data_IF_013640822923
#
_entry.id   IF_013640822923
#
_cell.length_a   1.000
_cell.length_b   1.000
_cell.length_c   1.000
_cell.angle_alpha   90.00
_cell.angle_beta   90.00
_cell.angle_gamma   90.00
#
_symmetry.space_group_name_H-M   'P 1'
#
loop_
_entity.id
_entity.type
_entity.pdbx_description
1 polymer ?
#
# COMPACT_ATOMS: atom_id res chain seq x y z
N UNK A 1 -28.78 19.02 -33.72
CA UNK A 1 -27.23 19.44 -33.78
C UNK A 1 -27.11 20.37 -32.14
N UNK A 2 -26.56 20.42 -31.49
CA UNK A 2 -26.16 21.21 -30.21
C UNK A 2 -24.77 21.21 -30.04
N UNK A 3 -24.32 22.46 -30.35
CA UNK A 3 -22.57 22.89 -30.49
C UNK A 3 -22.14 23.68 -28.86
N UNK A 4 -21.65 22.21 -28.50
CA UNK A 4 -20.89 22.41 -26.98
C UNK A 4 -20.04 23.28 -26.80
N UNK A 5 -18.92 23.39 -27.47
CA UNK A 5 -17.64 24.43 -27.04
C UNK A 5 -17.85 24.77 -28.67
N UNK A 6 -17.47 26.15 -28.46
CA UNK A 6 -16.91 26.76 -30.38
C UNK A 6 -16.03 27.76 -29.80
N UNK A 7 -14.35 27.35 -29.45
CA UNK A 7 -13.90 28.29 -29.25
C UNK A 7 -12.21 28.06 -29.16
N UNK A 8 -11.47 28.19 -27.98
CA UNK A 8 -9.95 27.51 -27.57
C UNK A 8 -10.52 26.55 -26.31
N UNK A 9 -9.59 25.68 -26.40
CA UNK A 9 -9.24 24.82 -25.29
C UNK A 9 -7.63 24.78 -24.82
N UNK A 10 -7.39 25.23 -23.60
CA UNK A 10 -6.02 25.19 -23.09
C UNK A 10 -5.69 23.51 -23.15
N UNK A 11 -4.48 23.14 -23.19
CA UNK A 11 -3.89 21.66 -22.68
C UNK A 11 -2.60 21.73 -22.52
N UNK A 12 -2.22 20.33 -22.23
CA UNK A 12 -0.28 19.99 -21.58
C UNK A 12 -0.64 18.57 -22.61
N UNK A 13 0.58 18.62 -22.88
CA UNK A 13 0.80 17.44 -23.37
C UNK A 13 0.45 16.84 -24.95
N UNK A 14 -0.20 17.71 -25.60
CA UNK A 14 -1.00 17.46 -26.70
C UNK A 14 -1.95 16.61 -26.81
N UNK A 15 -3.08 17.11 -25.55
CA UNK A 15 -3.84 15.85 -24.77
C UNK A 15 -5.32 16.57 -24.87
N UNK A 16 -6.41 15.92 -25.53
CA UNK A 16 -7.60 16.20 -24.72
C UNK A 16 -8.32 14.96 -24.08
N UNK A 17 -9.18 15.13 -23.53
CA UNK A 17 -9.78 14.05 -22.95
C UNK A 17 -11.75 14.33 -23.07
N UNK A 18 -12.12 12.96 -23.15
CA UNK A 18 -13.23 13.20 -22.84
C UNK A 18 -13.67 11.88 -22.09
N UNK A 19 -14.18 12.58 -20.40
CA UNK A 19 -14.27 11.27 -19.41
C UNK A 19 -16.03 11.43 -18.75
N UNK A 20 -16.18 10.21 -18.42
CA UNK A 20 -17.94 9.72 -18.08
C UNK A 20 -17.28 8.88 -16.62
N UNK A 21 -16.36 8.13 -16.27
CA UNK A 21 -15.97 7.28 -15.62
C UNK A 21 -14.86 7.91 -14.53
N UNK A 22 -14.69 7.38 -13.40
CA UNK A 22 -14.57 7.57 -11.88
C UNK A 22 -12.99 7.75 -12.15
N UNK A 23 -12.12 6.61 -13.14
CA UNK A 23 -10.73 5.97 -13.45
C UNK A 23 -10.38 6.53 -14.73
N UNK A 24 -9.38 7.43 -14.71
CA UNK A 24 -8.74 7.66 -15.98
C UNK A 24 -8.03 6.49 -16.44
N UNK A 25 -7.66 6.05 -17.55
CA UNK A 25 -6.54 5.03 -18.11
C UNK A 25 -5.32 5.30 -18.46
N UNK A 26 -4.38 4.89 -18.38
CA UNK A 26 -3.03 4.48 -18.80
C UNK A 26 -3.17 5.63 -20.34
N UNK A 27 -2.71 6.21 -21.19
CA UNK A 27 -2.58 7.13 -22.10
C UNK A 27 -2.33 5.79 -23.42
N UNK A 28 -1.56 5.00 -23.23
CA UNK A 28 -1.73 3.95 -24.07
C UNK A 28 -2.60 3.14 -24.58
N UNK A 29 -2.88 2.76 -23.21
CA UNK A 29 -4.28 1.71 -22.75
C UNK A 29 -5.27 2.43 -23.90
N UNK A 30 -4.70 3.53 -24.09
CA UNK A 30 -6.62 4.30 -24.61
C UNK A 30 -6.56 3.80 -26.09
N UNK A 31 -5.49 3.35 -26.87
CA UNK A 31 -5.53 2.93 -28.34
C UNK A 31 -5.39 1.81 -28.54
N UNK A 32 -4.93 0.87 -27.61
CA UNK A 32 -4.75 -0.50 -27.76
C UNK A 32 -6.13 -1.51 -28.65
N UNK A 33 -5.63 -2.06 -29.42
CA UNK A 33 -6.56 -2.58 -30.58
C UNK A 33 -7.29 -2.05 -31.51
N UNK A 34 -6.60 -0.67 -31.68
CA UNK A 34 -7.67 0.26 -32.68
C UNK A 34 -6.47 0.30 -33.95
N UNK A 35 -7.22 0.83 -35.19
CA UNK A 35 -6.16 1.15 -36.06
C UNK A 35 -6.32 2.55 -35.93
N UNK A 36 -6.80 3.98 -35.42
CA UNK A 36 -6.37 4.85 -35.83
C UNK A 36 -5.94 5.37 -34.07
N UNK A 37 -4.94 6.44 -34.22
CA UNK A 37 -3.55 6.78 -33.25
C UNK A 37 -4.23 8.17 -32.89
N UNK A 38 -5.62 9.29 -33.22
CA UNK A 38 -5.81 10.07 -33.01
C UNK A 38 -6.98 10.59 -32.10
N UNK A 39 -7.92 9.37 -31.94
CA UNK A 39 -9.20 9.10 -30.48
C UNK A 39 -8.96 8.09 -30.39
N UNK A 40 -8.43 7.90 -29.43
CA UNK A 40 -8.38 6.75 -28.38
C UNK A 40 -9.36 6.21 -27.19
N UNK A 41 -9.90 5.28 -28.27
CA UNK A 41 -11.69 4.84 -27.59
C UNK A 41 -11.32 3.69 -27.03
N UNK A 42 -10.08 2.65 -26.78
CA UNK A 42 -9.91 1.36 -26.16
C UNK A 42 -10.80 0.92 -24.83
N UNK A 43 -10.85 2.02 -23.80
CA UNK A 43 -11.31 2.18 -22.76
C UNK A 43 -13.20 2.62 -22.79
N UNK A 44 -13.87 2.29 -22.31
CA UNK A 44 -15.35 2.46 -21.72
C UNK A 44 -15.11 3.62 -21.56
N UNK A 45 -16.09 4.37 -21.66
CA UNK A 45 -16.65 6.17 -20.88
C UNK A 45 -15.57 6.80 -21.21
N UNK A 46 -14.24 6.59 -22.20
CA UNK A 46 -13.06 7.62 -22.00
C UNK A 46 -12.74 7.90 -23.66
N UNK A 47 -12.41 8.71 -23.97
CA UNK A 47 -11.75 9.13 -25.12
C UNK A 47 -10.66 10.02 -24.86
N UNK A 48 -9.05 9.56 -25.17
CA UNK A 48 -8.05 10.26 -25.41
C UNK A 48 -8.09 10.89 -26.68
N UNK A 49 -7.95 12.27 -27.13
CA UNK A 49 -7.56 13.04 -28.25
C UNK A 49 -6.36 13.40 -28.33
N UNK A 50 -5.58 12.64 -29.56
CA UNK A 50 -4.31 13.79 -30.08
C UNK A 50 -4.51 15.03 -30.28
N UNK A 51 -3.67 15.90 -30.12
CA UNK A 51 -3.18 17.26 -30.49
C UNK A 51 -2.00 17.44 -31.39
N UNK A 52 -1.90 18.18 -32.71
CA UNK A 52 -0.16 18.34 -33.02
C UNK A 52 0.52 19.34 -31.57
N UNK A 53 0.03 20.33 -31.69
CA UNK A 53 0.18 21.23 -30.47
C UNK A 53 0.37 20.85 -28.96
N UNK A 54 1.74 20.99 -28.55
CA UNK A 54 1.82 20.06 -27.60
C UNK A 54 1.58 20.77 -26.36
N UNK A 55 1.87 22.17 -26.13
CA UNK A 55 1.23 23.45 -25.02
C UNK A 55 0.81 24.37 -25.60
N UNK A 56 -0.27 24.88 -24.64
CA UNK A 56 -1.16 26.02 -25.33
C UNK A 56 -2.42 25.56 -25.74
N UNK A 57 -3.29 26.79 -26.82
CA UNK A 57 -4.96 26.91 -27.00
C UNK A 57 -5.01 26.26 -28.22
N UNK A 58 -5.30 25.61 -28.38
CA UNK A 58 -6.20 24.74 -30.07
C UNK A 58 -7.50 25.12 -30.15
N UNK A 59 -7.84 25.41 -30.94
CA UNK A 59 -8.91 25.54 -31.75
C UNK A 59 -10.21 24.25 -31.91
N UNK A 60 -11.00 24.33 -30.76
CA UNK A 60 -11.88 23.35 -30.89
C UNK A 60 -13.52 23.46 -30.96
N UNK A 61 -14.13 22.67 -31.38
CA UNK A 61 -15.56 22.58 -31.49
C UNK A 61 -16.02 21.14 -31.21
N UNK A 62 -17.35 20.91 -30.36
CA UNK A 62 -17.57 19.98 -30.01
C UNK A 62 -19.00 20.18 -30.11
N UNK A 63 -19.73 19.18 -30.95
CA UNK A 63 -21.00 18.98 -31.42
C UNK A 63 -21.68 17.41 -31.08
N UNK A 64 -23.01 17.94 -30.30
CA UNK A 64 -23.59 16.80 -30.63
C UNK A 64 -25.24 16.51 -31.52
N UNK A 65 -25.20 15.31 -31.97
CA UNK A 65 -25.51 15.74 -33.26
C UNK A 65 -26.89 14.27 -33.16
N UNK A 66 -27.72 14.44 -33.96
CA UNK A 66 -29.06 13.34 -33.83
C UNK A 66 -28.64 12.59 -35.06
N UNK A 67 -28.21 12.64 -36.26
CA UNK A 67 -27.57 11.42 -37.23
C UNK A 67 -26.50 11.89 -37.49
N UNK A 68 -25.81 11.02 -38.10
CA UNK A 68 -23.92 11.22 -38.46
C UNK A 68 -24.37 12.30 -39.56
N UNK A 69 -23.22 12.90 -38.96
CA UNK A 69 -23.02 14.50 -40.01
C UNK A 69 -22.36 14.49 -41.08
N UNK A 70 -22.76 15.13 -42.27
CA UNK A 70 -22.16 15.10 -43.44
C UNK A 70 -20.38 15.08 -43.64
N UNK A 71 -19.77 14.41 -43.92
CA UNK A 71 -18.06 14.65 -44.31
C UNK A 71 -17.54 15.64 -44.61
N UNK A 72 -17.47 16.64 -43.94
CA UNK A 72 -16.42 17.87 -44.40
C UNK A 72 -15.35 17.74 -44.89
N UNK A 73 -14.43 17.84 -45.95
CA UNK A 73 -13.56 17.26 -46.45
C UNK A 73 -12.54 18.56 -46.40
N UNK A 74 -12.46 19.56 -45.93
CA UNK A 74 -11.78 20.52 -45.73
C UNK A 74 -11.20 20.18 -44.57
N UNK A 75 -11.10 19.17 -43.82
CA UNK A 75 -10.08 18.63 -42.77
C UNK A 75 -8.93 17.91 -43.19
N UNK A 76 -7.87 17.89 -42.62
CA UNK A 76 -6.91 17.16 -43.13
C UNK A 76 -7.06 15.73 -42.70
N UNK A 77 -7.30 15.45 -41.71
CA UNK A 77 -7.39 14.06 -40.75
C UNK A 77 -8.53 14.13 -40.01
N UNK A 78 -9.00 12.55 -40.52
CA UNK A 78 -10.67 12.57 -39.97
C UNK A 78 -10.81 10.97 -39.53
N UNK A 79 -10.95 10.58 -38.52
CA UNK A 79 -10.69 9.49 -37.87
C UNK A 79 -12.48 9.39 -36.85
N UNK A 80 -12.82 7.92 -36.70
CA UNK A 80 -14.19 7.83 -35.83
C UNK A 80 -14.00 6.75 -35.17
N UNK A 81 -14.23 6.61 -33.99
CA UNK A 81 -14.27 5.57 -32.96
C UNK A 81 -15.85 5.38 -32.09
N UNK A 82 -16.01 4.03 -31.72
CA UNK A 82 -17.17 4.43 -30.77
C UNK A 82 -17.28 4.64 -29.70
N UNK A 83 -17.70 5.00 -28.82
CA UNK A 83 -18.31 5.91 -27.45
C UNK A 83 -19.63 5.50 -26.80
N UNK A 84 -18.96 4.66 -25.48
CA UNK A 84 -19.97 4.63 -24.31
C UNK A 84 -19.86 5.42 -22.95
N UNK A 85 -21.35 6.22 -22.36
CA UNK A 85 -20.85 6.71 -21.68
C UNK A 85 -21.18 6.29 -20.11
N UNK A 86 -20.09 6.15 -19.19
CA UNK A 86 -20.37 5.38 -18.25
C UNK A 86 -21.11 6.24 -16.87
N UNK A 87 -21.07 7.68 -17.20
CA UNK A 87 -21.96 8.88 -16.65
C UNK A 87 -21.97 10.09 -17.48
N UNK A 88 -22.12 11.26 -16.61
CA UNK A 88 -21.90 12.42 -17.22
C UNK A 88 -20.89 12.10 -18.21
N UNK A 89 -20.74 12.80 -19.19
CA UNK A 89 -19.23 12.63 -20.47
C UNK A 89 -19.18 14.37 -19.79
N UNK A 90 -17.72 14.35 -19.73
CA UNK A 90 -16.90 15.93 -19.61
C UNK A 90 -16.33 16.07 -20.90
N UNK A 91 -15.87 16.81 -21.52
CA UNK A 91 -14.56 17.35 -22.44
C UNK A 91 -13.80 18.53 -22.09
N UNK A 92 -12.24 18.09 -21.96
CA UNK A 92 -11.27 18.53 -20.93
C UNK A 92 -10.11 19.01 -21.81
N UNK A 93 -9.03 19.51 -21.73
CA UNK A 93 -7.70 19.76 -22.04
C UNK A 93 -6.51 19.10 -20.79
N UNK A 94 -5.96 18.55 -21.05
CA UNK A 94 -4.73 17.71 -20.20
C UNK A 94 -4.38 19.08 -19.22
N UNK A 95 -4.77 18.90 -17.94
CA UNK A 95 -4.16 19.62 -17.29
C UNK A 95 -4.74 21.00 -16.88
N UNK A 96 -6.05 20.99 -18.07
CA UNK A 96 -6.61 22.60 -18.02
C UNK A 96 -7.97 22.69 -16.69
N UNK A 97 -8.09 23.86 -16.47
CA UNK A 97 -9.05 23.86 -15.34
C UNK A 97 -10.57 24.75 -16.31
N UNK A 98 -10.86 24.23 -17.41
CA UNK A 98 -11.47 24.46 -18.36
C UNK A 98 -12.40 22.69 -18.77
N UNK A 99 -13.44 22.71 -18.26
CA UNK A 99 -13.93 21.27 -19.14
C UNK A 99 -16.03 22.20 -18.83
N UNK A 100 -16.27 21.45 -20.17
CA UNK A 100 -17.64 21.67 -20.44
C UNK A 100 -18.22 20.08 -20.51
N UNK A 101 -19.26 20.15 -19.61
CA UNK A 101 -20.74 18.60 -19.92
C UNK A 101 -21.20 18.55 -21.32
N UNK A 102 -21.07 17.70 -22.04
CA UNK A 102 -21.64 16.98 -23.24
C UNK A 102 -22.89 16.59 -23.04
N UNK A 103 -23.86 16.97 -21.88
CA UNK A 103 -24.78 16.01 -21.87
C UNK A 103 -25.53 14.77 -22.63
N UNK A 104 -24.49 14.03 -22.69
CA UNK A 104 -24.61 12.81 -23.12
C UNK A 104 -25.74 12.01 -22.82
N UNK A 105 -26.95 11.25 -23.22
CA UNK A 105 -27.84 10.04 -22.78
C UNK A 105 -26.99 9.16 -22.85
N UNK A 106 -27.48 8.18 -21.52
CA UNK A 106 -26.78 6.92 -21.70
C UNK A 106 -26.71 5.71 -23.19
N UNK A 107 -26.56 6.19 -24.29
CA UNK A 107 -26.44 5.40 -25.38
C UNK A 107 -25.23 5.09 -26.19
N UNK A 108 -25.31 4.09 -27.09
CA UNK A 108 -24.01 3.71 -28.20
C UNK A 108 -23.85 5.27 -29.09
N UNK A 109 -22.64 5.60 -29.01
CA UNK A 109 -22.33 6.85 -29.99
C UNK A 109 -21.35 6.39 -31.06
N UNK A 110 -21.53 6.85 -32.37
CA UNK A 110 -20.26 7.19 -32.62
C UNK A 110 -19.67 8.97 -32.45
N UNK A 111 -18.47 8.84 -32.81
CA UNK A 111 -17.93 9.90 -32.67
C UNK A 111 -16.66 10.10 -33.66
N UNK A 112 -16.47 11.22 -33.91
CA UNK A 112 -15.75 11.90 -35.39
C UNK A 112 -14.93 12.67 -34.53
N UNK A 113 -13.54 12.64 -34.74
CA UNK A 113 -12.73 13.62 -34.43
C UNK A 113 -11.74 13.92 -35.73
N UNK A 114 -11.96 15.15 -36.13
CA UNK A 114 -11.14 15.88 -37.60
C UNK A 114 -10.23 17.05 -36.83
N UNK A 115 -8.94 16.57 -37.60
CA UNK A 115 -7.72 17.65 -37.32
C UNK A 115 -7.24 18.26 -38.90
N UNK A 116 -7.22 19.79 -37.85
CA UNK A 116 -6.44 20.36 -39.32
C UNK A 116 -5.28 21.32 -38.87
N UNK A 117 -4.44 21.48 -39.39
CA UNK A 117 -2.53 21.82 -39.44
C UNK A 117 -2.15 21.14 -38.05
N UNK A 118 -2.10 20.21 -37.99
CA UNK A 118 -1.75 19.09 -36.98
C UNK A 118 0.08 19.24 -36.81
N UNK A 119 0.20 18.83 -38.13
CA UNK A 119 1.91 19.05 -38.50
C UNK A 119 2.65 20.25 -38.04
N UNK A 120 1.36 21.17 -38.52
CA UNK A 120 2.10 22.89 -38.07
C UNK A 120 2.06 22.93 -36.96
N UNK A 121 0.88 22.64 -35.94
CA UNK A 121 0.96 22.44 -34.60
C UNK A 121 2.08 22.01 -33.81
N UNK A 122 2.67 20.80 -33.92
CA UNK A 122 3.53 19.90 -33.71
C UNK A 122 4.90 20.55 -34.10
N UNK A 123 5.04 21.34 -35.03
CA UNK A 123 6.33 22.08 -35.50
C UNK A 123 6.70 23.00 -34.60
N UNK A 124 5.53 23.60 -33.69
CA UNK A 124 5.37 24.84 -33.13
C UNK A 124 5.80 24.73 -31.50
N UNK A 125 5.32 23.19 -31.72
CA UNK A 125 5.54 22.56 -29.90
C UNK A 125 4.92 23.45 -29.20
N UNK A 126 5.12 24.86 -28.60
CA UNK A 126 4.14 25.44 -27.68
C UNK A 126 3.52 26.65 -28.14
N UNK A 127 2.22 27.10 -27.97
CA UNK A 127 1.49 28.29 -28.24
C UNK A 127 2.58 30.18 -28.43
N UNK A 128 2.84 30.66 -29.56
CA UNK A 128 3.63 31.47 -29.81
C UNK A 128 3.71 32.74 -28.26
N UNK A 129 1.95 32.89 -28.65
CA UNK A 129 1.63 34.33 -28.29
C UNK A 129 -0.04 33.81 -27.73
N UNK A 130 -0.35 34.32 -26.17
CA UNK A 130 -1.62 34.34 -26.10
C UNK A 130 -2.82 34.79 -27.00
N UNK A 131 -2.55 35.76 -27.21
CA UNK A 131 -3.44 36.43 -28.75
C UNK A 131 -3.85 36.18 -29.94
N UNK A 132 -2.54 35.14 -29.81
CA UNK A 132 -2.30 35.09 -31.43
C UNK A 132 -3.57 33.72 -31.47
N UNK A 133 -4.62 33.61 -32.83
CA UNK A 133 -5.02 32.69 -33.26
C UNK A 133 -4.25 30.91 -33.17
N UNK A 134 -5.37 30.02 -32.23
CA UNK A 134 -4.92 28.62 -32.71
C UNK A 134 -4.45 28.25 -34.19
N UNK A 135 -3.31 27.38 -33.76
CA UNK A 135 -2.04 27.19 -34.87
C UNK A 135 -3.42 25.78 -35.47
N UNK A 136 -3.58 24.66 -34.51
CA UNK A 136 -3.65 23.33 -35.39
C UNK A 136 -5.60 23.51 -34.65
N UNK A 137 -5.96 23.52 -35.39
CA UNK A 137 -7.71 23.07 -35.25
C UNK A 137 -8.53 21.72 -35.15
N UNK A 138 -9.45 21.72 -34.47
CA UNK A 138 -10.55 20.22 -34.02
C UNK A 138 -11.41 20.17 -34.25
N UNK A 139 -12.41 19.52 -34.70
CA UNK A 139 -13.92 19.64 -34.56
C UNK A 139 -14.18 17.73 -33.74
N UNK A 140 -14.95 17.65 -32.98
CA UNK A 140 -15.58 16.64 -32.49
C UNK A 140 -17.09 16.48 -32.72
N UNK A 141 -17.45 15.18 -33.22
CA UNK A 141 -18.81 15.27 -33.42
C UNK A 141 -19.30 13.84 -32.49
N UNK A 142 -20.05 13.71 -31.67
CA UNK A 142 -21.11 12.50 -31.31
C UNK A 142 -22.66 12.73 -31.86
N UNK A 143 -22.78 11.37 -32.43
CA UNK A 143 -24.26 11.04 -32.68
C UNK A 143 -24.62 9.42 -32.25
N UNK A 144 -26.20 9.63 -32.07
CA UNK A 144 -26.09 7.95 -31.36
C UNK A 144 -26.00 7.05 -32.93
N UNK A 145 -25.50 5.50 -32.56
CA UNK A 145 -25.11 4.45 -34.00
C UNK A 145 -24.86 3.62 -32.89
N UNK A 146 -24.91 2.13 -33.56
CA UNK A 146 -24.57 0.92 -32.84
C UNK A 146 -22.91 0.75 -33.03
N UNK A 147 -22.30 0.23 -32.06
CA UNK A 147 -21.39 0.27 -31.47
C UNK A 147 -20.65 -0.92 -33.37
N UNK A 148 -19.49 0.23 -34.10
CA UNK A 148 -18.64 -0.18 -34.74
C UNK A 148 -17.14 -0.22 -34.26
N UNK A 149 -16.38 -1.04 -35.16
CA UNK A 149 -14.97 -0.64 -34.67
C UNK A 149 -14.80 0.46 -35.28
N UNK A 150 -13.32 1.27 -34.42
CA UNK A 150 -12.48 1.88 -35.02
C UNK A 150 -12.45 2.59 -36.54
N UNK A 151 -12.34 3.84 -37.15
CA UNK A 151 -12.02 3.84 -38.26
C UNK A 151 -11.24 4.64 -39.03
N UNK A 152 -10.57 4.73 -39.71
CA UNK A 152 -9.61 5.82 -40.39
C UNK A 152 -10.56 6.19 -42.01
N UNK A 153 -10.93 7.43 -41.48
CA UNK A 153 -11.56 7.94 -42.81
C UNK A 153 -10.45 8.67 -43.50
N UNK A 154 -9.71 9.85 -42.98
CA UNK A 154 -8.79 10.60 -44.40
C UNK A 154 -7.68 10.67 -43.46
N UNK A 155 -6.72 10.82 -43.69
CA UNK A 155 -5.32 10.85 -43.35
C UNK A 155 -4.31 12.05 -44.54
N UNK A 156 -3.96 12.96 -44.05
CA UNK A 156 -2.91 13.80 -44.96
C UNK A 156 -1.55 14.44 -44.03
N UNK A 157 -1.92 14.43 -42.76
CA UNK A 157 -0.74 15.00 -42.16
C UNK A 157 0.51 13.98 -41.36
N UNK A 158 1.53 13.64 -41.44
CA UNK A 158 2.79 13.13 -41.04
C UNK A 158 2.21 12.52 -39.44
N UNK A 159 2.37 13.44 -38.70
CA UNK A 159 1.50 13.10 -37.16
C UNK A 159 0.35 12.23 -37.78
N UNK A 160 -0.39 12.20 -38.32
CA UNK A 160 -1.69 11.31 -38.14
C UNK A 160 -1.47 10.13 -38.33
N UNK A 161 -0.40 9.88 -39.40
CA UNK A 161 -0.13 8.60 -39.89
C UNK A 161 1.03 7.84 -39.28
N UNK A 162 2.23 8.61 -38.55
CA UNK A 162 2.97 8.05 -37.36
C UNK A 162 2.05 7.43 -36.24
N UNK A 163 1.16 8.43 -35.85
CA UNK A 163 0.16 8.07 -34.43
C UNK A 163 -0.54 6.82 -34.74
N UNK A 164 -1.05 6.54 -36.22
CA UNK A 164 -1.91 5.12 -36.79
C UNK A 164 -0.81 4.31 -36.51
N UNK A 165 0.61 4.26 -37.39
CA UNK A 165 1.58 2.90 -37.48
C UNK A 165 2.15 2.88 -35.93
N UNK A 166 2.16 3.99 -35.31
CA UNK A 166 2.17 3.58 -33.45
C UNK A 166 1.74 2.30 -33.10
N UNK A 167 -0.14 2.83 -33.10
CA UNK A 167 -1.14 2.40 -32.49
C UNK A 167 -1.49 0.57 -33.04
N UNK A 168 -1.35 0.79 -34.13
CA UNK A 168 -1.23 -0.97 -35.30
C UNK A 168 0.27 -1.86 -34.61
N UNK A 169 1.07 -1.25 -33.94
CA UNK A 169 1.76 -1.69 -33.61
C UNK A 169 1.60 -2.31 -31.92
N UNK A 170 0.54 -1.99 -31.31
CA UNK A 170 0.53 -1.87 -29.76
C UNK A 170 -0.43 -3.36 -29.45
N UNK A 171 0.00 -4.07 -28.59
CA UNK A 171 -0.43 -4.99 -28.41
C UNK A 171 -2.09 -5.16 -27.67
N UNK A 172 -3.03 -5.94 -28.61
CA UNK A 172 -4.10 -5.23 -27.97
C UNK A 172 -4.46 -5.25 -25.94
N UNK A 173 -5.41 -4.57 -25.27
CA UNK A 173 -5.29 -5.15 -23.87
C UNK A 173 -5.51 -6.24 -23.36
N UNK A 174 -5.05 -6.91 -21.94
CA UNK A 174 -4.61 -7.60 -21.63
C UNK A 174 -6.28 -8.51 -21.59
N UNK A 175 -6.40 -9.66 -22.39
CA UNK A 175 -8.27 -10.19 -21.97
C UNK A 175 -8.32 -10.18 -19.93
N UNK A 176 -10.06 -10.27 -19.65
CA UNK A 176 -9.86 -10.28 -18.56
C UNK A 176 -8.99 -11.66 -17.87
N UNK A 177 -9.33 -12.82 -18.67
CA UNK A 177 -8.90 -13.94 -18.03
C UNK A 177 -7.07 -13.72 -17.72
N UNK A 178 -6.50 -12.95 -19.02
CA UNK A 178 -4.86 -12.46 -18.48
C UNK A 178 -4.48 -11.31 -17.28
N UNK A 179 -5.64 -10.97 -16.94
CA UNK A 179 -5.83 -10.10 -15.77
C UNK A 179 -5.80 -10.81 -14.60
N UNK A 180 -6.69 -11.60 -14.39
CA UNK A 180 -7.39 -12.61 -13.44
C UNK A 180 -5.84 -13.39 -13.13
N UNK A 181 -5.26 -14.08 -14.05
CA UNK A 181 -4.06 -14.99 -13.80
C UNK A 181 -3.03 -14.46 -13.14
N UNK A 182 -2.43 -13.22 -14.08
CA UNK A 182 -1.74 -12.65 -13.30
C UNK A 182 -1.82 -12.02 -11.82
N UNK A 183 -3.02 -11.26 -11.75
CA UNK A 183 -3.29 -10.90 -10.53
C UNK A 183 -3.48 -12.29 -9.53
N UNK A 184 -3.69 -13.65 -9.58
CA UNK A 184 -3.38 -14.32 -9.15
C UNK A 184 -1.99 -15.08 -8.48
N UNK A 185 -1.47 -14.60 -9.87
CA UNK A 185 -0.10 -15.21 -9.88
C UNK A 185 0.89 -13.86 -9.10
N UNK A 186 0.04 -13.12 -8.72
CA UNK A 186 0.80 -11.80 -7.60
C UNK A 186 0.60 -11.85 -6.10
N UNK A 187 -0.66 -12.94 -6.13
CA UNK A 187 -1.43 -12.79 -4.75
C UNK A 187 -0.58 -13.89 -4.10
N UNK A 188 -0.43 -14.75 -5.18
CA UNK A 188 0.16 -16.39 -4.57
C UNK A 188 1.62 -15.61 -4.21
N UNK A 189 2.50 -15.30 -5.09
CA UNK A 189 3.50 -14.82 -5.09
C UNK A 189 3.58 -13.77 -3.91
N UNK A 190 3.07 -12.71 -3.67
CA UNK A 190 2.99 -12.07 -2.44
C UNK A 190 2.84 -12.93 -0.46
N UNK A 191 1.73 -13.68 -0.82
CA UNK A 191 1.52 -14.65 0.09
C UNK A 191 2.56 -15.40 0.19
N UNK A 192 3.51 -16.24 -0.50
CA UNK A 192 5.13 -17.03 -0.31
C UNK A 192 5.83 -16.15 0.39
N UNK A 193 5.99 -14.51 -0.37
CA UNK A 193 6.87 -13.60 0.29
C UNK A 193 6.67 -13.76 1.44
N UNK A 194 5.27 -13.08 2.23
CA UNK A 194 4.42 -12.92 3.16
C UNK A 194 5.54 -14.41 4.22
N UNK A 195 4.95 -15.56 3.73
CA UNK A 195 5.53 -16.82 4.24
C UNK A 195 7.03 -16.79 4.52
N UNK A 196 7.36 -16.69 3.66
CA UNK A 196 9.18 -16.58 3.56
C UNK A 196 9.83 -15.76 4.52
N UNK A 197 9.20 -14.28 4.75
CA UNK A 197 9.50 -13.48 5.95
C UNK A 197 9.12 -13.90 7.06
N UNK A 198 7.85 -14.53 7.44
CA UNK A 198 7.66 -15.11 8.60
C UNK A 198 8.51 -16.23 8.86
N UNK A 199 8.98 -16.82 8.40
CA UNK A 199 9.71 -17.97 8.54
C UNK A 199 11.05 -17.22 8.94
N UNK A 200 11.48 -16.24 8.03
CA UNK A 200 12.92 -15.72 8.32
C UNK A 200 13.18 -15.54 9.65
N UNK A 201 12.21 -14.45 10.18
CA UNK A 201 11.46 -14.11 11.27
C UNK A 201 11.82 -14.29 12.82
N UNK A 202 11.05 -16.11 12.43
CA UNK A 202 11.64 -17.24 13.46
C UNK A 202 12.74 -17.73 13.21
N UNK A 203 13.95 -17.54 12.86
CA UNK A 203 15.05 -18.34 12.71
C UNK A 203 14.83 -19.71 11.59
N UNK A 204 13.97 -19.53 10.65
CA UNK A 204 13.77 -20.76 9.73
C UNK A 204 12.77 -21.87 10.10
N UNK A 205 12.13 -21.73 11.35
CA UNK A 205 10.98 -22.62 11.30
C UNK A 205 10.16 -22.03 12.08
N UNK A 206 8.59 -22.16 12.03
CA UNK A 206 7.87 -21.54 12.14
C UNK A 206 7.76 -22.01 13.60
N UNK A 207 6.93 -21.17 14.89
CA UNK A 207 6.48 -21.80 16.06
C UNK A 207 5.53 -22.19 16.45
N UNK A 208 4.98 -22.91 17.51
CA UNK A 208 3.99 -22.98 17.68
C UNK A 208 2.69 -22.57 18.01
N UNK A 209 1.54 -22.95 18.08
CA UNK A 209 0.42 -21.57 18.23
C UNK A 209 0.83 -20.92 19.39
N UNK A 210 1.27 -21.72 20.74
CA UNK A 210 1.16 -21.09 22.04
C UNK A 210 2.43 -20.03 21.78
N UNK A 211 3.53 -20.40 21.43
CA UNK A 211 4.64 -19.36 21.08
C UNK A 211 4.34 -18.23 20.12
N UNK A 212 3.52 -18.44 19.09
CA UNK A 212 2.83 -17.50 18.66
C UNK A 212 2.15 -16.20 19.46
N UNK A 213 1.25 -16.75 20.06
CA UNK A 213 0.61 -15.83 21.18
C UNK A 213 1.22 -15.05 22.28
N UNK A 214 2.27 -15.51 22.43
CA UNK A 214 2.64 -14.98 23.45
C UNK A 214 3.85 -14.10 22.92
N UNK A 215 3.66 -12.52 23.72
CA UNK A 215 4.00 -11.30 23.28
C UNK A 215 5.75 -11.15 23.25
N UNK A 216 6.30 -12.00 24.03
CA UNK A 216 7.61 -11.94 24.34
C UNK A 216 8.49 -13.07 23.48
N UNK A 217 8.14 -13.68 23.10
CA UNK A 217 8.47 -14.77 22.47
C UNK A 217 9.59 -14.59 21.42
N UNK A 218 8.85 -13.55 20.42
CA UNK A 218 9.25 -12.70 19.00
C UNK A 218 10.91 -12.43 19.58
N UNK A 219 10.77 -11.49 20.48
CA UNK A 219 12.35 -10.81 20.97
C UNK A 219 13.13 -11.81 21.05
N UNK A 220 13.09 -13.01 22.08
CA UNK A 220 13.95 -13.61 22.60
C UNK A 220 14.77 -14.76 20.90
N UNK A 221 13.82 -14.91 19.31
CA UNK A 221 14.38 -15.55 18.61
C UNK A 221 15.83 -15.02 18.13
N UNK A 222 15.94 -13.59 18.33
CA UNK A 222 17.42 -12.87 18.01
C UNK A 222 18.36 -13.39 18.78
N UNK A 223 18.36 -14.07 20.12
CA UNK A 223 19.16 -14.61 21.26
C UNK A 223 19.57 -15.73 21.02
N UNK A 224 18.49 -17.07 21.05
CA UNK A 224 18.30 -18.48 21.17
C UNK A 224 16.82 -19.14 20.53
N UNK A 225 17.07 -18.95 19.29
CA UNK A 225 16.02 -19.81 19.11
C UNK A 225 15.34 -21.00 19.17
N UNK A 226 16.86 -22.23 18.90
CA UNK A 226 16.66 -23.08 20.36
C UNK A 226 16.00 -23.34 21.80
N UNK A 227 16.31 -22.43 22.12
CA UNK A 227 16.28 -21.94 23.72
C UNK A 227 13.77 -21.62 23.51
N UNK A 228 14.03 -21.24 22.60
CA UNK A 228 12.54 -21.40 22.45
C UNK A 228 11.45 -22.31 22.29
N UNK A 229 12.24 -23.54 21.60
CA UNK A 229 11.60 -24.01 21.34
C UNK A 229 12.10 -25.43 22.57
N UNK A 230 13.00 -25.61 23.15
CA UNK A 230 13.21 -25.97 24.42
C UNK A 230 12.09 -25.77 24.94
N UNK A 231 11.97 -24.00 25.74
CA UNK A 231 10.81 -23.81 26.47
C UNK A 231 9.16 -24.36 26.29
N UNK A 232 8.72 -24.51 25.01
CA UNK A 232 7.69 -24.67 24.44
C UNK A 232 7.41 -26.53 25.05
N UNK A 233 8.39 -26.69 25.13
CA UNK A 233 8.71 -28.52 25.12
C UNK A 233 8.41 -28.91 26.72
N UNK A 234 8.99 -27.80 27.41
CA UNK A 234 9.12 -27.94 29.01
C UNK A 234 7.80 -28.08 29.70
N UNK A 235 7.13 -28.86 30.79
CA UNK A 235 6.54 -28.75 31.60
C UNK A 235 6.34 -27.68 32.56
N UNK A 236 5.34 -26.83 33.33
CA UNK A 236 5.11 -25.93 34.06
C UNK A 236 5.92 -25.86 35.76
N UNK A 237 6.36 -27.38 35.49
CA UNK A 237 7.14 -26.84 36.54
C UNK A 237 8.72 -26.49 36.49
N UNK A 238 9.31 -26.91 35.24
CA UNK A 238 10.54 -26.38 34.49
C UNK A 238 10.43 -24.53 34.13
N UNK A 239 9.06 -24.46 33.68
CA UNK A 239 8.69 -23.42 32.87
C UNK A 239 8.95 -22.07 34.47
N UNK A 240 8.07 -22.12 35.53
CA UNK A 240 8.49 -22.00 36.39
C UNK A 240 9.47 -21.42 37.20
N UNK A 241 10.67 -22.33 37.66
CA UNK A 241 11.12 -22.59 37.92
C UNK A 241 11.81 -21.69 37.41
N UNK A 242 12.52 -21.37 35.82
CA UNK A 242 12.96 -20.77 35.26
C UNK A 242 12.60 -19.17 34.92
N UNK A 243 10.89 -19.00 35.03
CA UNK A 243 10.51 -17.63 35.48
C UNK A 243 10.84 -16.99 37.15
N UNK A 244 11.21 -17.40 37.94
CA UNK A 244 11.85 -17.20 38.95
C UNK A 244 13.08 -17.05 39.45
N UNK A 245 14.09 -17.87 38.74
CA UNK A 245 15.37 -17.63 38.10
C UNK A 245 15.76 -16.56 37.73
N UNK A 246 15.05 -16.00 36.58
CA UNK A 246 15.25 -14.71 35.44
C UNK A 246 14.68 -13.87 36.30
N UNK A 247 13.73 -14.11 37.13
CA UNK A 247 13.14 -12.77 38.14
C UNK A 247 14.20 -12.36 38.77
N UNK A 248 14.82 -13.20 39.76
CA UNK A 248 16.04 -12.99 40.64
C UNK A 248 17.17 -12.40 40.02
N UNK A 249 17.54 -13.04 38.49
CA UNK A 249 18.48 -12.26 37.97
C UNK A 249 18.30 -10.72 37.55
N UNK A 250 17.22 -10.33 37.29
CA UNK A 250 16.46 -9.01 37.20
C UNK A 250 16.64 -8.52 38.03
N UNK A 251 16.61 -8.85 39.03
CA UNK A 251 16.41 -7.82 40.98
C UNK A 251 18.08 -7.76 40.47
N UNK A 252 18.98 -8.89 40.73
CA UNK A 252 20.24 -9.02 40.91
C UNK A 252 20.68 -7.48 40.11
N UNK A 253 20.81 -7.61 38.73
CA UNK A 253 21.25 -7.04 37.70
C UNK A 253 21.14 -5.57 37.72
N UNK A 254 19.64 -5.15 38.60
CA UNK A 254 18.99 -3.77 38.70
C UNK A 254 19.86 -3.25 40.20
N UNK A 255 20.26 -4.29 41.25
CA UNK A 255 20.80 -4.04 42.16
C UNK A 255 19.05 -3.68 43.58
N UNK A 256 18.76 -4.41 42.82
CA UNK A 256 17.06 -4.09 43.66
C UNK A 256 17.23 -5.38 44.60
N UNK A 257 17.90 -5.81 44.68
CA UNK A 257 18.25 -7.45 45.73
C UNK A 257 18.50 -6.73 46.99
N UNK A 258 19.17 -5.61 47.21
CA UNK A 258 20.24 -4.77 48.10
C UNK A 258 18.79 -4.09 48.81
N UNK A 259 17.81 -4.16 48.79
CA UNK A 259 16.45 -3.72 49.50
C UNK A 259 16.20 -4.55 50.01
N UNK A 260 16.09 -4.92 51.40
CA UNK A 260 15.81 -5.98 52.23
C UNK A 260 14.35 -6.94 52.19
N UNK A 261 13.13 -5.46 52.18
CA UNK A 261 11.62 -6.06 51.75
C UNK A 261 11.94 -6.88 50.24
N UNK A 262 12.72 -6.74 49.30
CA UNK A 262 12.36 -7.09 47.40
C UNK A 262 13.32 -8.35 47.79
N UNK A 263 14.33 -8.70 48.65
CA UNK A 263 15.06 -9.76 49.06
C UNK A 263 14.27 -10.78 49.57
N UNK A 264 13.76 -10.58 50.48
CA UNK A 264 12.58 -11.06 51.36
C UNK A 264 11.70 -11.86 50.69
N UNK A 265 10.49 -10.91 49.59
CA UNK A 265 9.79 -10.90 48.65
C UNK A 265 10.02 -12.13 47.40
N UNK A 266 11.79 -12.04 46.90
CA UNK A 266 12.31 -13.42 46.25
C UNK A 266 12.55 -14.62 46.67
N UNK A 267 12.88 -14.39 47.95
CA UNK A 267 12.73 -15.80 49.21
C UNK A 267 11.60 -16.26 49.39
N UNK A 268 10.65 -15.59 49.17
CA UNK A 268 9.10 -15.87 49.28
C UNK A 268 8.23 -16.65 48.28
N UNK A 269 9.02 -16.25 46.77
CA UNK A 269 8.76 -16.52 45.52
C UNK A 269 9.47 -17.95 45.34
N UNK A 270 10.48 -17.97 45.84
CA UNK A 270 11.43 -18.75 45.26
C UNK A 270 10.55 -20.26 46.78
N UNK A 271 10.08 -19.86 47.23
CA UNK A 271 9.31 -20.96 48.18
C UNK A 271 7.98 -21.07 47.74
N UNK A 272 7.11 -20.73 46.67
CA UNK A 272 6.57 -21.45 46.36
C UNK A 272 5.23 -20.34 47.27
N UNK A 273 5.48 -19.21 47.77
CA UNK A 273 4.14 -18.50 48.48
C UNK A 273 2.99 -17.78 47.49
N UNK A 274 1.81 -17.94 47.82
CA UNK A 274 0.73 -17.22 46.80
C UNK A 274 1.38 -15.29 46.55
N UNK A 275 0.97 -15.37 45.32
CA UNK A 275 1.17 -14.42 44.75
C UNK A 275 0.69 -13.07 46.19
N UNK A 276 -0.36 -13.30 46.61
CA UNK A 276 -0.97 -12.28 47.16
C UNK A 276 -0.28 -11.43 48.57
N UNK A 277 0.69 -12.93 48.87
CA UNK A 277 1.16 -13.06 50.08
C UNK A 277 2.88 -12.64 49.37
N UNK A 278 3.33 -12.83 48.76
CA UNK A 278 4.77 -12.73 48.53
C UNK A 278 5.13 -11.72 48.38
N UNK A 279 4.55 -10.07 48.09
CA UNK A 279 4.65 -9.15 47.90
C UNK A 279 4.53 -8.36 49.68
N UNK A 280 5.08 -8.36 50.28
CA UNK A 280 5.19 -8.02 52.03
C UNK A 280 6.22 -6.49 52.28
N UNK A 281 5.34 -5.14 51.19
CA UNK A 281 6.55 -4.08 51.34
C UNK A 281 6.16 -3.27 52.55
N UNK A 282 7.34 -3.18 53.05
CA UNK A 282 7.00 -2.03 54.32
C UNK A 282 6.18 -0.80 54.40
N UNK A 283 5.72 -0.64 55.09
CA UNK A 283 4.20 1.03 55.37
C UNK A 283 5.11 1.89 54.96
N UNK A 284 4.65 2.54 53.87
CA UNK A 284 5.14 3.77 53.05
C UNK A 284 5.85 3.58 52.05
N UNK A 285 6.19 2.30 51.58
CA UNK A 285 7.10 2.01 50.58
C UNK A 285 6.85 2.69 49.26
N UNK A 286 5.09 3.00 49.08
CA UNK A 286 4.42 3.35 47.31
C UNK A 286 4.21 4.72 47.71
N UNK A 287 3.91 5.31 48.86
CA UNK A 287 3.53 6.59 49.08
C UNK A 287 1.78 6.90 48.92
N UNK A 288 1.70 7.84 49.42
CA UNK A 288 0.04 8.15 48.67
C UNK A 288 0.01 8.15 47.12
N UNK A 289 0.50 8.42 46.34
CA UNK A 289 0.66 8.87 45.38
C UNK A 289 0.12 7.09 44.15
N UNK A 290 -1.25 7.31 43.41
CA UNK A 290 -1.78 6.39 43.37
C UNK A 290 -0.47 6.04 41.67
N UNK A 291 -0.03 4.83 42.07
CA UNK A 291 0.98 4.12 40.67
C UNK A 291 0.13 3.55 40.39
N UNK A 292 -0.96 3.45 39.18
CA UNK A 292 -1.68 2.77 38.58
C UNK A 292 -0.30 2.40 37.58
N UNK A 293 0.19 0.73 38.60
CA UNK A 293 0.95 -0.16 37.59
C UNK A 293 0.05 -0.51 36.46
N UNK A 294 0.10 -0.18 35.45
CA UNK A 294 -0.07 -0.84 34.33
C UNK A 294 1.19 -1.79 33.86
N UNK A 295 0.69 -3.10 34.33
CA UNK A 295 1.90 -4.29 33.96
C UNK A 295 1.82 -4.65 32.20
N UNK A 296 2.37 -3.30 31.59
CA UNK A 296 2.26 -4.04 30.21
C UNK A 296 3.44 -3.31 29.49
N UNK A 297 4.17 -3.59 29.91
CA UNK A 297 5.44 -3.53 29.28
C UNK A 297 6.54 -4.17 30.13
N UNK A 298 7.89 -4.44 29.34
CA UNK A 298 9.40 -4.88 29.82
C UNK A 298 9.93 -4.17 30.56
N UNK A 299 11.45 -4.43 30.79
CA UNK A 299 12.40 -3.70 31.03
C UNK A 299 12.47 -2.33 30.65
N UNK A 300 12.16 -1.39 31.53
CA UNK A 300 12.13 0.20 30.87
C UNK A 300 13.02 0.86 31.88
N UNK A 301 14.27 1.55 31.45
CA UNK A 301 15.17 2.64 31.74
C UNK A 301 14.39 3.65 32.42
N UNK A 302 13.54 3.95 32.29
CA UNK A 302 12.35 5.15 32.75
C UNK A 302 11.25 4.77 33.74
N UNK A 303 11.39 3.64 34.44
CA UNK A 303 10.97 3.14 34.95
C UNK A 303 11.32 3.44 36.69
N UNK A 304 10.20 3.86 37.51
CA UNK A 304 10.93 3.85 39.05
C UNK A 304 11.68 2.33 39.31
N UNK A 305 12.46 2.64 40.11
CA UNK A 305 13.24 0.99 40.86
C UNK A 305 11.80 0.41 41.84
N UNK A 306 10.94 0.98 41.82
CA UNK A 306 9.40 0.42 42.81
C UNK A 306 8.84 -0.46 41.73
N UNK A 307 8.89 0.12 40.80
CA UNK A 307 7.87 -0.71 39.51
C UNK A 307 8.33 -2.02 38.84
N UNK A 308 9.89 -1.45 38.65
CA UNK A 308 10.81 -2.53 38.43
C UNK A 308 10.60 -3.46 39.24
N UNK A 309 10.98 -3.66 40.39
CA UNK A 309 10.79 -4.53 41.69
C UNK A 309 9.30 -5.67 41.31
N UNK A 310 8.24 -4.57 41.65
CA UNK A 310 7.20 -5.56 41.41
C UNK A 310 6.88 -5.82 40.43
N UNK A 311 6.91 -5.71 39.00
CA UNK A 311 7.14 -6.53 38.04
C UNK A 311 7.97 -7.54 37.83
N UNK A 312 9.38 -7.39 38.13
CA UNK A 312 10.44 -8.63 38.27
C UNK A 312 9.55 -9.88 39.52
N UNK A 313 9.05 -9.96 40.25
CA UNK A 313 8.34 -10.19 41.34
C UNK A 313 7.12 -10.73 40.93
N UNK A 314 6.14 -10.25 40.32
CA UNK A 314 4.84 -10.51 39.80
C UNK A 314 5.20 -11.59 38.43
N UNK A 315 5.66 -11.43 37.62
CA UNK A 315 5.52 -11.89 36.10
C UNK A 315 5.48 -13.42 36.57
N UNK A 316 6.28 -14.05 37.48
CA UNK A 316 6.44 -15.56 37.32
C UNK A 316 5.18 -16.06 37.86
N UNK A 317 4.22 -15.33 38.40
CA UNK A 317 2.67 -15.80 38.64
C UNK A 317 2.04 -15.58 37.40
N UNK A 318 2.70 -15.17 36.27
CA UNK A 318 1.91 -15.42 35.12
C UNK A 318 0.99 -16.68 34.35
N UNK A 319 0.79 -16.64 33.22
CA UNK A 319 0.79 -18.39 32.36
C UNK A 319 2.35 -19.09 32.18
N UNK A 320 2.20 -20.30 32.82
CA UNK A 320 4.03 -20.54 32.61
C UNK A 320 4.70 -20.15 31.82
N UNK A 321 4.87 -20.13 30.94
CA UNK A 321 5.31 -20.10 28.96
C UNK A 321 5.25 -18.62 29.10
N UNK A 322 4.36 -17.97 28.80
CA UNK A 322 4.11 -16.18 29.24
C UNK A 322 5.67 -15.76 30.34
N UNK A 323 5.10 -16.31 31.70
CA UNK A 323 6.02 -15.92 32.42
C UNK A 323 7.57 -16.63 32.22
N UNK A 324 8.10 -17.70 31.84
CA UNK A 324 9.20 -17.47 31.51
C UNK A 324 9.44 -17.01 30.80
N UNK A 325 8.99 -16.75 29.29
CA UNK A 325 9.57 -15.90 28.39
C UNK A 325 9.53 -14.23 28.98
N UNK A 326 8.69 -13.62 29.31
CA UNK A 326 8.63 -12.21 30.16
C UNK A 326 9.54 -11.54 31.15
N UNK A 327 9.85 -12.94 32.10
CA UNK A 327 11.16 -12.50 33.16
C UNK A 327 12.29 -12.65 32.46
N UNK A 328 12.81 -14.06 31.45
CA UNK A 328 13.93 -13.96 30.70
C UNK A 328 14.39 -12.48 29.98
N UNK A 329 13.01 -11.86 29.03
CA UNK A 329 13.33 -11.09 28.54
C UNK A 329 13.38 -9.94 29.05
N UNK A 330 12.70 -9.44 30.46
CA UNK A 330 13.23 -8.60 31.13
C UNK A 330 14.79 -8.71 31.74
N UNK A 331 15.17 -9.99 32.11
CA UNK A 331 16.63 -10.00 33.03
C UNK A 331 17.44 -9.65 31.68
N UNK A 332 17.18 -9.76 30.36
CA UNK A 332 18.16 -9.46 29.31
C UNK A 332 18.32 -8.33 29.16
N UNK A 333 16.84 -7.37 29.31
CA UNK A 333 16.88 -6.00 29.52
C UNK A 333 18.29 -5.45 30.58
N UNK A 334 17.56 -5.62 32.14
CA UNK A 334 18.07 -5.55 32.92
C UNK A 334 19.91 -5.73 32.94
N UNK A 335 20.54 -6.65 32.42
CA UNK A 335 21.78 -6.73 31.84
C UNK A 335 22.36 -6.09 31.04
N UNK A 336 21.19 -5.59 29.66
CA UNK A 336 21.12 -4.89 28.72
C UNK A 336 21.72 -5.53 27.56
N UNK A 337 20.54 -5.00 26.22
CA UNK A 337 20.54 -5.89 25.42
C UNK A 337 21.72 -6.74 24.71
N UNK A 338 22.96 -6.14 24.73
CA UNK A 338 23.99 -6.60 24.09
C UNK A 338 25.02 -7.56 25.00
N UNK A 339 24.21 -7.69 25.71
CA UNK A 339 24.84 -8.65 26.92
C UNK A 339 23.80 -10.25 27.29
N UNK A 340 22.70 -9.98 26.42
CA UNK A 340 21.63 -11.26 26.42
C UNK A 340 21.82 -12.69 26.22
N UNK A 341 23.03 -12.78 25.32
CA UNK A 341 23.68 -14.03 25.36
C UNK A 341 24.37 -14.88 26.73
N UNK A 342 24.66 -13.31 27.60
CA UNK A 342 25.51 -14.33 28.87
C UNK A 342 24.17 -14.21 29.63
N UNK A 343 23.59 -14.10 29.67
CA UNK A 343 22.16 -14.66 30.67
C UNK A 343 21.08 -15.88 29.89
N UNK A 344 21.25 -16.10 28.75
CA UNK A 344 21.29 -17.13 28.67
C UNK A 344 22.26 -18.20 28.95
N UNK A 345 23.43 -18.35 28.78
CA UNK A 345 24.41 -18.69 28.83
C UNK A 345 24.69 -19.39 30.28
N UNK A 346 24.20 -18.44 31.22
CA UNK A 346 23.64 -19.11 32.69
C UNK A 346 22.35 -19.99 32.77
N UNK A 347 21.43 -19.08 31.90
CA UNK A 347 20.49 -20.35 32.28
C UNK A 347 20.38 -21.72 31.86
N UNK A 348 21.00 -21.66 30.91
CA UNK A 348 21.62 -23.27 30.00
C UNK A 348 22.51 -23.74 31.40
N UNK A 349 23.17 -22.89 32.24
CA UNK A 349 23.90 -23.44 33.08
C UNK A 349 23.48 -24.12 34.29
N UNK A 350 22.25 -23.29 34.45
CA UNK A 350 21.24 -23.28 35.81
C UNK A 350 20.14 -24.75 35.69
N UNK A 351 19.78 -25.01 34.39
CA UNK A 351 18.92 -25.53 34.11
C UNK A 351 19.05 -26.23 32.80
N UNK A 352 20.36 -27.89 32.86
CA UNK A 352 21.14 -28.29 31.66
C UNK A 352 19.81 -28.99 30.94
N UNK A 353 18.43 -29.29 31.16
CA UNK A 353 17.76 -29.78 30.96
C UNK A 353 16.87 -28.96 29.73
N UNK A 354 17.21 -28.01 29.58
CA UNK A 354 16.87 -26.73 28.07
C UNK A 354 18.32 -27.07 27.71
N UNK A 355 18.27 -28.10 26.93
CA UNK A 355 19.27 -28.32 25.86
C UNK A 355 20.09 -29.90 25.54
N UNK A 356 18.79 -30.69 26.07
CA UNK A 356 18.76 -32.36 25.84
C UNK A 356 17.34 -32.25 24.58
N UNK A 357 17.80 -32.00 23.79
CA UNK A 357 16.90 -32.03 22.00
C UNK A 357 17.33 -32.03 21.10
#
# INVERSE_FOLDING_TARGET
>A
MRTVVNGRAFLTFGQIYVESGDERPDFDDSFRGQQNGLCGAAIAGTLCLMTGLHTGHVGLIVEVCDEAPVIDETWEDIVEAPFRPAGDATVYGFDSSDWWELGLEPADYRVRYCGRAIDTGRESDDEKEWDDPPIDHYLLQFWPAPPEPDQVIKVTSRMARDSHDRTRRMRPPATPDEIATAQARREEWAADQLRARELESWGGTLPSERIRETYHAFQLVKFDRPLLDDLDRADDELLIAVARWAARQTCAAAELDQMQWVADALDRMDAGVDERDVIQAPPGTFGTENLAIATFGGWDSGQTRLVQALLAIQSPYDEPLDAALSTLWMAIGAYGEWRGTEVIAKLRLTFPQLGEG
#
